data_IF_227779006618
#
_entry.id   IF_227779006618
#
_cell.length_a   1.000
_cell.length_b   1.000
_cell.length_c   1.000
_cell.angle_alpha   90.00
_cell.angle_beta   90.00
_cell.angle_gamma   90.00
#
_symmetry.space_group_name_H-M   'P 1'
#
loop_
_entity.id
_entity.type
_entity.pdbx_description
1 polymer ?
#
# COMPACT_ATOMS: atom_id res chain seq x y z
N UNK A 1 4.43 -5.03 7.64
CA UNK A 1 4.19 -4.37 8.80
C UNK A 1 4.26 -5.57 10.02
N UNK A 2 4.88 -5.19 11.20
CA UNK A 2 4.54 -6.14 12.20
C UNK A 2 4.06 -6.01 13.22
N UNK A 3 3.32 -7.30 13.69
CA UNK A 3 2.26 -7.43 14.39
C UNK A 3 2.26 -6.86 15.58
N UNK A 4 3.81 -6.49 16.43
CA UNK A 4 3.69 -5.53 17.86
C UNK A 4 3.67 -3.96 17.05
N UNK A 5 3.80 -3.74 16.05
CA UNK A 5 3.36 -2.69 15.45
C UNK A 5 2.08 -1.97 15.48
N UNK A 6 1.46 -2.93 14.90
CA UNK A 6 0.01 -3.13 14.38
C UNK A 6 -1.25 -2.74 16.13
N UNK A 7 -0.65 -3.94 17.18
CA UNK A 7 -1.02 -3.77 18.51
C UNK A 7 -0.64 -2.32 18.97
N UNK A 8 0.49 -1.74 18.88
CA UNK A 8 0.78 -0.10 19.23
C UNK A 8 -0.13 0.91 18.41
N UNK A 9 -0.17 0.55 17.52
CA UNK A 9 -1.22 1.43 16.80
C UNK A 9 -2.77 1.52 17.24
N UNK A 10 -3.42 0.00 17.65
CA UNK A 10 -4.40 -0.02 18.15
C UNK A 10 -4.75 0.64 20.06
N UNK A 11 -3.57 0.49 19.97
CA UNK A 11 -3.96 0.83 21.71
C UNK A 11 -3.93 2.29 21.59
N UNK A 12 -3.20 3.12 20.87
CA UNK A 12 -2.56 4.39 21.12
C UNK A 12 -4.40 5.05 20.09
N UNK A 13 -4.88 4.29 19.24
CA UNK A 13 -6.22 4.87 18.50
C UNK A 13 -7.14 4.51 20.01
N UNK A 14 -7.52 3.18 20.70
CA UNK A 14 -8.47 3.27 22.01
C UNK A 14 -7.90 4.25 22.72
N UNK A 15 -6.47 4.35 22.95
CA UNK A 15 -6.50 5.80 24.23
C UNK A 15 -6.84 7.03 23.88
N UNK A 16 -6.87 7.24 22.64
CA UNK A 16 -7.31 8.51 22.08
C UNK A 16 -8.89 8.45 21.71
N UNK A 17 -9.55 7.40 21.91
CA UNK A 17 -11.02 7.38 21.53
C UNK A 17 -11.25 8.04 20.39
N UNK A 18 -10.60 7.42 19.10
CA UNK A 18 -10.88 6.82 17.89
C UNK A 18 -11.89 6.44 17.00
N UNK A 19 -12.80 6.57 16.76
CA UNK A 19 -14.32 5.81 16.42
C UNK A 19 -13.60 4.75 15.28
N UNK A 20 -12.55 5.62 14.16
CA UNK A 20 -12.18 4.23 13.10
C UNK A 20 -11.05 5.08 13.20
N UNK A 21 -10.02 3.73 12.78
CA UNK A 21 -8.94 3.81 12.55
C UNK A 21 -8.17 2.43 11.58
N UNK A 22 -7.77 3.23 10.82
CA UNK A 22 -7.68 2.21 9.81
C UNK A 22 -6.07 1.72 9.43
N UNK A 23 -5.68 1.10 9.75
CA UNK A 23 -3.97 0.57 9.59
C UNK A 23 -3.76 -0.62 8.35
N UNK A 24 -2.86 0.23 7.74
CA UNK A 24 -1.94 -0.28 6.47
C UNK A 24 -0.21 -0.14 6.54
N UNK A 25 0.35 -0.79 5.82
CA UNK A 25 1.21 -0.36 5.31
C UNK A 25 1.72 0.80 4.58
N UNK A 26 2.46 1.65 4.86
CA UNK A 26 2.52 2.97 4.06
C UNK A 26 3.00 2.94 3.02
N UNK A 27 2.69 3.08 1.60
CA UNK A 27 1.73 4.44 1.54
C UNK A 27 0.51 3.81 0.99
N UNK A 28 -0.07 2.84 1.55
CA UNK A 28 -1.42 2.24 1.09
C UNK A 28 -2.39 3.03 1.54
N UNK A 29 -2.76 3.09 2.78
CA UNK A 29 -3.44 4.27 3.57
C UNK A 29 -3.94 5.24 2.77
N UNK A 30 -2.89 6.18 2.51
CA UNK A 30 -2.87 7.25 1.84
C UNK A 30 -3.46 7.33 0.89
N UNK A 31 -2.85 6.83 -0.22
CA UNK A 31 -3.65 6.69 -1.44
C UNK A 31 -5.14 6.24 -1.33
N UNK A 32 -5.96 5.15 -0.25
CA UNK A 32 -7.04 4.72 -0.74
C UNK A 32 -7.81 6.13 -0.07
N UNK A 33 -7.15 6.67 1.03
CA UNK A 33 -8.02 7.86 1.78
C UNK A 33 -8.13 8.97 0.57
N UNK A 34 -6.91 9.26 -0.37
CA UNK A 34 -7.14 10.52 -1.41
C UNK A 34 -8.29 9.43 -2.26
N UNK A 35 -8.23 8.37 -2.81
CA UNK A 35 -9.17 8.19 -3.81
C UNK A 35 -10.83 7.96 -3.33
N UNK A 36 -11.11 7.81 -1.88
CA UNK A 36 -12.30 7.98 -1.30
C UNK A 36 -12.63 9.46 -1.10
N UNK A 37 -11.64 10.94 -0.86
CA UNK A 37 -12.27 12.28 -0.85
C UNK A 37 -12.34 12.56 -2.05
N UNK A 38 -10.61 12.47 -2.69
CA UNK A 38 -10.61 13.46 -3.77
C UNK A 38 -10.09 13.00 -4.92
N UNK A 39 -10.91 12.29 -5.52
CA UNK A 39 -10.53 11.07 -6.90
C UNK A 39 -9.84 11.93 -7.94
N UNK A 40 -9.76 13.35 -8.27
CA UNK A 40 -8.60 13.04 -9.87
C UNK A 40 -7.09 13.75 -8.73
N UNK A 41 -7.22 14.20 -7.60
CA UNK A 41 -5.36 14.29 -7.29
C UNK A 41 -5.15 12.95 -6.90
N UNK A 42 -6.03 11.80 -6.19
CA UNK A 42 -6.05 10.27 -6.50
C UNK A 42 -4.95 9.76 -7.85
N UNK A 43 -6.37 10.04 -8.85
CA UNK A 43 -5.25 9.86 -10.39
C UNK A 43 -4.08 10.46 -10.69
N UNK A 44 -3.90 11.56 -10.54
CA UNK A 44 -2.52 12.68 -10.73
C UNK A 44 -1.79 11.71 -9.49
N UNK A 45 -1.68 11.05 -8.31
CA UNK A 45 -1.26 10.45 -7.73
C UNK A 45 -0.41 9.02 -8.09
N UNK A 46 -2.04 8.09 -8.30
CA UNK A 46 -1.36 7.03 -8.77
C UNK A 46 -1.02 6.79 -10.19
N UNK A 47 -1.18 7.60 -11.13
CA UNK A 47 -0.57 8.09 -12.06
C UNK A 47 1.16 8.40 -11.87
N UNK A 48 1.43 9.35 -10.69
CA UNK A 48 2.95 9.63 -10.69
C UNK A 48 3.90 8.18 -9.72
N UNK A 49 3.50 7.92 -8.48
CA UNK A 49 3.80 6.95 -8.13
C UNK A 49 3.20 5.36 -8.50
N UNK A 50 2.23 5.30 -8.80
CA UNK A 50 1.75 3.61 -9.65
C UNK A 50 2.60 3.33 -10.34
N UNK A 51 3.30 4.41 -11.93
CA UNK A 51 4.18 3.60 -12.27
C UNK A 51 5.68 3.69 -12.19
N UNK A 52 5.90 4.13 -10.96
CA UNK A 52 6.70 3.88 -10.36
C UNK A 52 7.10 2.45 -9.63
N UNK A 53 6.14 2.57 -8.78
CA UNK A 53 5.58 1.02 -7.87
C UNK A 53 5.59 -0.51 -8.62
N UNK A 54 4.59 0.21 -10.15
CA UNK A 54 4.34 -1.44 -10.84
C UNK A 54 5.39 -1.54 -11.89
N UNK A 55 6.75 -0.69 -12.18
CA UNK A 55 7.97 -0.84 -12.81
C UNK A 55 8.82 -0.98 -11.55
N UNK A 56 8.69 -1.18 -10.37
CA UNK A 56 9.27 -1.50 -9.74
C UNK A 56 9.58 -3.07 -9.37
N UNK A 57 7.95 -3.59 -9.03
CA UNK A 57 7.43 -4.81 -9.41
C UNK A 57 8.11 -5.34 -10.39
N UNK A 58 7.28 -5.21 -12.10
CA UNK A 58 7.91 -5.47 -12.72
C UNK A 58 9.43 -5.92 -13.24
N UNK A 59 10.28 -5.32 -12.34
CA UNK A 59 12.19 -5.25 -12.85
C UNK A 59 12.36 -5.94 -11.90
N UNK A 60 11.70 -6.95 -10.95
CA UNK A 60 12.19 -8.70 -10.58
C UNK A 60 11.30 -9.01 -11.80
N UNK A 61 11.16 -8.98 -12.97
CA UNK A 61 11.18 -10.12 -14.21
C UNK A 61 12.44 -9.70 -14.66
N UNK A 62 12.82 -11.59 -14.65
CA UNK A 62 14.36 -11.81 -15.33
C UNK A 62 14.31 -11.29 -16.59
N UNK A 63 15.14 -10.24 -16.71
CA UNK A 63 15.40 -10.22 -18.51
C UNK A 63 15.39 -11.18 -19.31
N UNK A 64 15.73 -12.58 -19.13
CA UNK A 64 16.56 -13.65 -20.00
C UNK A 64 14.63 -14.57 -19.92
N UNK A 65 13.19 -13.94 -20.33
CA UNK A 65 12.53 -14.92 -21.26
C UNK A 65 12.14 -16.27 -20.77
N UNK A 66 12.53 -16.63 -19.48
CA UNK A 66 12.37 -18.06 -19.12
C UNK A 66 11.26 -18.56 -18.37
N UNK A 67 10.41 -19.00 -18.75
CA UNK A 67 9.62 -20.03 -18.74
C UNK A 67 9.23 -20.32 -16.92
N UNK A 68 9.18 -19.67 -16.11
CA UNK A 68 8.77 -20.42 -14.66
C UNK A 68 7.59 -21.15 -14.80
N UNK A 69 8.24 -22.45 -14.74
CA UNK A 69 7.17 -23.34 -14.28
C UNK A 69 6.53 -23.50 -12.89
N UNK A 70 5.19 -23.52 -12.95
CA UNK A 70 4.58 -23.38 -11.31
C UNK A 70 4.83 -24.74 -10.65
N UNK A 71 5.77 -24.71 -9.61
CA UNK A 71 6.22 -25.97 -8.73
C UNK A 71 4.91 -25.73 -8.19
N UNK A 72 4.39 -27.17 -7.62
CA UNK A 72 3.08 -27.15 -6.23
C UNK A 72 3.88 -27.85 -5.62
#
# INVERSE_FOLDING_TARGET
MSTERCAELMAVGIANKLDEMWISDHPGLGLLYAAQYMPDTARLLVKKFGLKHVMKKRFNLDPKGGKLRVAN
#
